data_IF_467171835886
#
_entry.id   IF_467171835886
#
_cell.length_a   1.000
_cell.length_b   1.000
_cell.length_c   1.000
_cell.angle_alpha   90.00
_cell.angle_beta   90.00
_cell.angle_gamma   90.00
#
_symmetry.space_group_name_H-M   'P 1'
#
loop_
_entity.id
_entity.type
_entity.pdbx_description
1 polymer ?
#
# COMPACT_ATOMS: atom_id res chain seq x y z
N UNK A 1 -5.65 -0.90 20.93
CA UNK A 1 -5.21 -0.86 19.21
C UNK A 1 -6.31 0.43 18.73
N UNK A 2 -6.10 1.40 17.97
CA UNK A 2 -7.01 2.36 17.53
C UNK A 2 -7.96 1.79 16.69
N UNK A 3 -9.08 2.21 16.03
CA UNK A 3 -10.11 1.53 14.90
C UNK A 3 -9.49 1.60 13.77
N UNK A 4 -8.96 3.38 13.41
CA UNK A 4 -7.74 3.65 12.48
C UNK A 4 -7.22 2.68 11.92
N UNK A 5 -6.39 1.96 13.32
CA UNK A 5 -5.25 1.13 12.54
C UNK A 5 -5.65 -0.60 12.19
N UNK A 6 -6.45 -0.68 12.64
CA UNK A 6 -7.51 -1.49 11.69
C UNK A 6 -8.48 -1.71 10.63
N UNK A 7 -8.51 -0.28 10.28
CA UNK A 7 -9.04 -0.09 9.31
C UNK A 7 -8.03 0.17 8.11
N UNK A 8 -6.96 0.59 8.71
CA UNK A 8 -5.84 0.66 7.81
C UNK A 8 -5.01 -0.62 7.85
N UNK A 9 -5.11 -1.55 8.06
CA UNK A 9 -4.71 -2.79 8.07
C UNK A 9 -5.34 -3.61 7.00
N UNK A 10 -7.02 -3.46 6.98
CA UNK A 10 -7.53 -4.35 6.37
C UNK A 10 -7.76 -3.43 4.77
N UNK A 11 -7.59 -2.24 4.81
CA UNK A 11 -7.46 -1.70 3.45
C UNK A 11 -5.95 -2.23 2.86
N UNK A 12 -5.21 -2.44 3.66
CA UNK A 12 -3.63 -2.74 3.25
C UNK A 12 -3.87 -4.44 2.72
N UNK A 13 -4.50 -5.18 3.85
CA UNK A 13 -4.89 -6.36 3.58
C UNK A 13 -5.48 -6.76 2.20
N UNK A 14 -6.65 -6.07 2.11
CA UNK A 14 -6.94 -5.66 0.68
C UNK A 14 -7.06 -5.60 -0.64
N UNK A 15 -6.10 -4.72 -0.36
CA UNK A 15 -5.21 -4.35 -1.50
C UNK A 15 -4.45 -5.37 -1.74
N UNK A 16 -3.07 -5.49 -1.08
CA UNK A 16 -2.26 -6.77 -1.21
C UNK A 16 -2.89 -8.14 -2.05
N UNK A 17 -4.31 -8.60 -1.18
CA UNK A 17 -4.53 -9.35 -1.65
C UNK A 17 -5.26 -9.82 -3.52
N UNK A 18 -6.05 -8.63 -3.69
CA UNK A 18 -6.47 -7.77 -5.20
C UNK A 18 -4.98 -7.99 -6.26
N UNK A 19 -3.98 -7.56 -5.45
CA UNK A 19 -2.50 -7.29 -6.70
C UNK A 19 -1.74 -8.92 -6.41
N UNK A 20 -2.20 -9.71 -5.83
CA UNK A 20 -1.71 -11.11 -5.16
C UNK A 20 -2.48 -12.08 -6.77
N UNK A 21 -4.04 -11.83 -6.64
CA UNK A 21 -4.71 -12.48 -7.20
C UNK A 21 -4.71 -12.05 -9.07
N UNK A 22 -4.50 -10.74 -9.25
CA UNK A 22 -4.09 -10.37 -10.55
C UNK A 22 -2.45 -11.01 -10.75
N UNK A 23 -1.59 -11.32 -10.27
CA UNK A 23 -0.31 -11.31 -10.46
C UNK A 23 -0.77 -13.10 -10.73
N UNK A 24 -1.15 -13.81 -9.94
CA UNK A 24 -1.66 -15.34 -10.09
C UNK A 24 -2.40 -15.31 -11.65
N UNK A 25 -3.43 -14.91 -11.60
CA UNK A 25 -4.08 -14.91 -13.34
C UNK A 25 -3.12 -14.87 -14.36
N UNK A 26 -1.72 -14.92 -14.40
CA UNK A 26 -0.54 -15.30 -15.29
C UNK A 26 -0.36 -14.13 -16.04
N UNK A 27 -1.77 -13.16 -16.05
CA UNK A 27 -1.88 -11.59 -17.11
C UNK A 27 -0.76 -10.57 -16.02
N UNK A 28 0.15 -10.08 -16.71
CA UNK A 28 1.05 -9.20 -16.79
C UNK A 28 0.39 -8.37 -17.79
N UNK A 29 -0.79 -7.94 -17.62
CA UNK A 29 -1.68 -6.89 -17.87
C UNK A 29 -1.63 -6.13 -16.82
N UNK A 30 -1.75 -4.37 -17.61
CA UNK A 30 -2.06 -3.50 -16.91
C UNK A 30 -3.88 -3.63 -16.80
N UNK A 31 -3.60 -4.62 -15.59
CA UNK A 31 -5.60 -4.46 -15.03
C UNK A 31 -5.81 -3.30 -15.02
N UNK A 32 -6.74 -2.32 -15.45
CA UNK A 32 -7.02 -0.95 -15.75
C UNK A 32 -7.36 -0.39 -14.75
N UNK A 33 -7.32 -0.74 -12.83
CA UNK A 33 -7.52 -0.70 -11.60
C UNK A 33 -6.01 -0.78 -10.87
N UNK A 34 -4.89 -1.76 -11.50
CA UNK A 34 -3.41 -1.56 -10.83
C UNK A 34 -2.93 -0.57 -11.83
N UNK A 35 -3.21 -0.50 -12.82
CA UNK A 35 -2.51 0.42 -14.30
C UNK A 35 -3.19 1.62 -14.07
N UNK A 36 -4.16 2.14 -13.36
CA UNK A 36 -4.69 3.36 -13.32
C UNK A 36 -3.92 4.04 -11.90
N UNK A 37 -2.80 2.92 -11.40
CA UNK A 37 -2.55 3.10 -10.07
C UNK A 37 -3.36 3.10 -9.06
N UNK A 38 -4.63 3.39 -8.89
CA UNK A 38 -5.91 3.06 -7.72
C UNK A 38 -5.69 1.83 -6.21
N UNK A 39 -5.22 0.76 -7.04
CA UNK A 39 -4.83 -0.48 -6.23
C UNK A 39 -3.27 -0.05 -5.35
N UNK A 40 -2.32 0.78 -6.13
CA UNK A 40 -1.51 0.80 -5.40
C UNK A 40 -1.56 1.86 -5.02
N UNK A 41 -2.35 2.79 -4.91
CA UNK A 41 -2.26 4.28 -4.31
C UNK A 41 -3.35 4.13 -2.89
N UNK A 42 -4.34 3.04 -2.86
CA UNK A 42 -4.74 2.49 -1.62
C UNK A 42 -4.31 1.69 -0.64
N UNK A 43 -3.12 0.94 -1.14
CA UNK A 43 -2.07 0.19 -0.58
C UNK A 43 -0.56 1.35 0.13
N UNK A 44 -0.73 2.17 -0.96
CA UNK A 44 0.35 3.28 -0.22
C UNK A 44 0.06 4.05 0.98
N UNK A 45 -1.63 4.83 0.53
CA UNK A 45 -2.50 5.57 1.99
C UNK A 45 -2.34 4.56 2.86
N UNK A 46 -3.29 3.29 3.16
CA UNK A 46 -2.95 2.30 3.89
C UNK A 46 -1.76 2.70 4.70
N UNK A 47 -0.66 2.06 4.24
CA UNK A 47 0.66 1.99 4.72
C UNK A 47 0.93 3.28 5.24
N UNK A 48 0.71 4.61 5.00
CA UNK A 48 0.96 5.83 5.77
C UNK A 48 0.24 5.86 6.63
N UNK A 49 -1.05 5.29 6.71
CA UNK A 49 -1.72 5.40 8.08
C UNK A 49 -1.20 4.32 9.09
N UNK A 50 -0.70 3.50 8.75
CA UNK A 50 0.16 1.87 9.76
C UNK A 50 0.72 3.06 10.74
N UNK A 51 2.25 3.54 9.29
CA UNK A 51 3.28 4.22 9.80
C UNK A 51 3.25 5.26 10.73
N UNK A 52 2.11 6.01 10.42
CA UNK A 52 1.56 7.46 11.61
C UNK A 52 1.03 6.71 12.74
N UNK A 53 0.27 5.48 12.57
CA UNK A 53 0.01 5.17 13.60
C UNK A 53 0.75 4.61 14.82
N UNK A 54 2.29 3.83 13.58
CA UNK A 54 3.19 3.56 15.09
C UNK A 54 3.91 4.48 15.16
N UNK A 55 4.42 5.27 14.28
CA UNK A 55 5.43 6.78 14.40
C UNK A 55 4.76 7.58 16.02
N UNK A 56 3.41 7.21 16.10
CA UNK A 56 2.44 8.13 17.57
C UNK A 56 3.20 7.12 19.03
N UNK A 57 4.36 5.89 19.04
CA UNK A 57 4.52 5.62 19.85
C UNK A 57 6.11 4.99 19.95
N UNK A 58 6.61 5.75 18.87
CA UNK A 58 8.08 5.55 18.91
C UNK A 58 8.58 6.34 17.42
N UNK A 59 10.05 6.55 17.53
CA UNK A 59 10.60 6.91 16.26
C UNK A 59 10.69 5.45 15.00
N UNK A 60 10.19 5.61 13.94
CA UNK A 60 10.12 4.74 12.67
C UNK A 60 11.68 4.89 12.31
N UNK A 61 11.91 3.94 11.35
CA UNK A 61 13.79 3.74 11.22
C UNK A 61 13.17 3.88 9.62
N UNK A 62 14.20 4.01 8.74
CA UNK A 62 14.06 4.57 7.44
C UNK A 62 14.04 2.85 6.53
N UNK A 63 13.84 1.52 7.47
CA UNK A 63 13.56 0.42 6.85
C UNK A 63 12.48 0.12 6.93
N UNK A 64 11.43 0.94 8.08
CA UNK A 64 10.16 0.48 8.12
C UNK A 64 9.16 1.50 6.65
N UNK A 65 9.99 2.92 6.30
CA UNK A 65 8.99 3.20 5.17
C UNK A 65 9.53 2.80 4.16
N UNK A 66 10.78 1.88 3.61
CA UNK A 66 10.85 1.24 2.36
C UNK A 66 9.95 1.01 1.40
N UNK A 67 8.74 0.42 1.82
CA UNK A 67 7.78 -0.48 1.21
C UNK A 67 7.03 1.11 0.44
N UNK A 68 6.64 1.57 1.54
CA UNK A 68 5.62 2.81 1.35
C UNK A 68 6.32 4.06 0.11
N UNK A 69 7.76 3.70 0.50
CA UNK A 69 8.68 4.90 -0.63
C UNK A 69 8.96 4.76 -2.01
N UNK A 70 8.95 2.68 -1.72
CA UNK A 70 8.83 2.37 -3.16
C UNK A 70 7.56 2.12 -4.12
N UNK A 71 6.23 2.56 -3.29
CA UNK A 71 4.93 2.35 -4.05
C UNK A 71 4.76 4.18 -4.24
N UNK A 72 5.01 4.94 -3.39
CA UNK A 72 4.73 5.99 -3.59
C UNK A 72 6.02 5.98 -5.13
N UNK A 73 7.23 5.96 -5.40
CA UNK A 73 8.06 6.27 -6.25
C UNK A 73 7.21 5.68 -7.61
N UNK A 74 6.69 4.44 -7.63
CA UNK A 74 6.35 3.92 -8.40
C UNK A 74 5.35 4.51 -9.20
N UNK A 75 4.17 4.96 -8.43
CA UNK A 75 2.99 6.08 -8.30
C UNK A 75 3.27 7.33 -9.14
N UNK A 76 4.44 8.32 -8.75
CA UNK A 76 4.97 9.41 -9.27
C UNK A 76 5.57 8.83 -11.05
N UNK A 77 6.55 7.76 -10.98
CA UNK A 77 6.84 7.85 -12.12
C UNK A 77 5.93 7.17 -13.29
N UNK A 78 4.72 6.72 -13.29
CA UNK A 78 3.52 6.42 -13.68
C UNK A 78 2.31 7.18 -14.59
N UNK A 79 2.74 8.87 -13.75
CA UNK A 79 2.13 9.80 -14.25
C UNK A 79 3.07 10.74 -15.37
#
# INVERSE_FOLDING_TARGET
MSSLLMAAAGSAAAATASMIEIARDGKIVPADNIASGETTALLADALRLVLDAQAEGSALDDEEYQLHGALVRYLESSL
#
